data_IF_128360391833
#
_entry.id   IF_128360391833
#
_cell.length_a   1.000
_cell.length_b   1.000
_cell.length_c   1.000
_cell.angle_alpha   90.00
_cell.angle_beta   90.00
_cell.angle_gamma   90.00
#
_symmetry.space_group_name_H-M   'P 1'
#
loop_
_entity.id
_entity.type
_entity.pdbx_description
1 polymer ?
#
# COMPACT_ATOMS: atom_id res chain seq x y z
N UNK A 1 -13.87 -11.79 9.69
CA UNK A 1 -12.21 -10.86 10.29
C UNK A 1 -12.05 -10.90 8.38
N UNK A 2 -11.60 -9.87 7.82
CA UNK A 2 -10.73 -9.49 6.35
C UNK A 2 -9.73 -10.26 6.45
N UNK A 3 -9.68 -10.67 4.79
CA UNK A 3 -8.67 -11.36 4.11
C UNK A 3 -6.87 -10.83 4.33
N UNK A 4 -7.28 -9.62 4.19
CA UNK A 4 -5.80 -9.17 4.50
C UNK A 4 -5.78 -7.72 5.33
N UNK A 5 -7.00 -6.79 5.89
CA UNK A 5 -6.82 -5.71 6.96
C UNK A 5 -7.38 -6.03 8.36
N UNK A 6 -6.80 -6.13 8.96
CA UNK A 6 -7.03 -6.18 10.46
C UNK A 6 -6.78 -4.98 11.36
N UNK A 7 -6.72 -4.87 12.22
CA UNK A 7 -7.60 -3.45 13.09
C UNK A 7 -6.95 -2.20 12.69
N UNK A 8 -5.58 -2.39 12.26
CA UNK A 8 -4.94 -1.24 12.09
C UNK A 8 -4.41 -0.92 10.45
N UNK A 9 -4.70 -1.81 9.57
CA UNK A 9 -4.56 -1.85 7.92
C UNK A 9 -3.83 -3.39 8.28
N UNK A 10 -2.99 -3.60 6.95
CA UNK A 10 -2.70 -4.64 6.63
C UNK A 10 -0.60 -5.08 7.11
N UNK A 11 -1.25 -6.16 8.12
CA UNK A 11 0.15 -6.33 8.54
C UNK A 11 0.45 -7.72 8.57
N UNK A 12 1.92 -7.68 8.27
CA UNK A 12 2.67 -9.68 8.48
C UNK A 12 4.02 -9.30 8.32
N UNK A 13 4.59 -10.67 8.43
CA UNK A 13 5.80 -10.80 8.64
C UNK A 13 6.54 -10.26 7.17
N UNK A 14 7.61 -9.63 7.44
CA UNK A 14 7.91 -9.04 5.58
C UNK A 14 8.35 -10.44 4.91
N UNK A 15 8.37 -10.34 3.98
CA UNK A 15 8.89 -11.53 2.28
C UNK A 15 8.23 -12.64 2.87
N UNK A 16 7.26 -12.41 3.91
CA UNK A 16 6.57 -13.99 4.00
C UNK A 16 4.70 -14.22 4.17
N UNK A 17 4.29 -12.73 5.07
CA UNK A 17 3.09 -12.47 4.60
C UNK A 17 2.59 -11.42 4.20
N UNK A 18 3.70 -10.23 4.67
CA UNK A 18 3.28 -9.10 3.36
C UNK A 18 5.22 -8.81 2.76
N UNK A 19 4.78 -9.28 1.63
CA UNK A 19 5.89 -9.70 0.70
C UNK A 19 5.42 -8.22 -0.75
N UNK A 20 6.44 -8.00 -1.54
CA UNK A 20 6.14 -7.10 -2.28
C UNK A 20 5.07 -7.12 -3.13
N UNK A 21 4.60 -8.29 -3.60
CA UNK A 21 3.60 -8.70 -4.53
C UNK A 21 2.09 -7.81 -4.23
N UNK A 22 2.05 -8.57 -2.56
CA UNK A 22 0.85 -7.78 -1.95
C UNK A 22 1.53 -6.12 -1.62
N UNK A 23 2.09 -6.10 -1.35
CA UNK A 23 2.46 -3.95 -0.99
C UNK A 23 2.20 -3.65 -2.56
N UNK A 24 2.42 -4.15 -3.88
CA UNK A 24 2.48 -3.67 -4.79
C UNK A 24 0.97 -3.61 -4.73
N UNK A 25 -0.06 -4.70 -4.92
CA UNK A 25 -1.12 -4.86 -4.95
C UNK A 25 -2.32 -3.59 -4.31
N UNK A 26 -1.80 -3.60 -3.41
CA UNK A 26 -2.27 -2.59 -2.10
C UNK A 26 -2.37 -0.97 -3.01
N UNK A 27 -0.85 -0.68 -3.04
CA UNK A 27 -0.61 0.48 -3.31
C UNK A 27 -1.46 0.58 -4.77
N UNK A 28 -1.66 -0.09 -6.05
CA UNK A 28 -1.95 -0.01 -7.42
C UNK A 28 -3.61 -0.06 -6.75
N UNK A 29 -4.51 -0.92 -5.58
CA UNK A 29 -5.69 -1.01 -5.59
C UNK A 29 -6.33 0.67 -4.72
N UNK A 30 -5.13 0.91 -3.89
CA UNK A 30 -5.24 2.25 -3.11
C UNK A 30 -5.20 3.25 -4.85
N UNK A 31 -4.34 3.43 -5.25
CA UNK A 31 -4.02 4.80 -6.40
C UNK A 31 -5.23 4.31 -6.92
N UNK A 32 -5.89 3.28 -7.63
CA UNK A 32 -6.76 3.53 -8.22
C UNK A 32 -8.12 3.89 -7.86
N UNK A 33 -8.33 3.37 -6.90
CA UNK A 33 -9.83 4.33 -6.18
C UNK A 33 -9.54 5.47 -5.80
N UNK A 34 -8.49 6.04 -5.33
CA UNK A 34 -8.38 7.62 -5.03
C UNK A 34 -8.56 8.01 -6.25
N UNK A 35 -7.70 7.74 -7.00
CA UNK A 35 -7.63 8.24 -9.09
C UNK A 35 -9.44 8.72 -9.13
N UNK A 36 -10.62 7.79 -9.08
CA UNK A 36 -11.48 7.72 -9.41
C UNK A 36 -12.32 8.80 -8.35
N UNK A 37 -11.73 8.79 -7.16
CA UNK A 37 -12.63 10.06 -5.84
C UNK A 37 -12.52 11.52 -6.84
N UNK A 38 -11.42 11.23 -7.65
CA UNK A 38 -11.20 12.78 -8.33
C UNK A 38 -11.86 13.56 -9.13
N UNK A 39 -12.96 14.22 -8.52
CA UNK A 39 -14.40 14.50 -9.50
C UNK A 39 -13.77 15.89 -10.73
N UNK A 40 -12.41 16.24 -10.27
CA UNK A 40 -12.29 17.69 -11.25
C UNK A 40 -10.91 17.31 -12.61
N UNK A 41 -10.61 16.26 -12.88
CA UNK A 41 -9.89 15.66 -14.22
C UNK A 41 -8.27 15.80 -13.85
N UNK A 42 -7.91 15.98 -12.49
CA UNK A 42 -6.50 15.71 -12.24
C UNK A 42 -5.58 14.46 -11.91
N UNK A 43 -4.65 14.78 -11.40
CA UNK A 43 -3.84 13.16 -11.23
C UNK A 43 -4.17 13.34 -9.46
N UNK A 44 -4.54 11.94 -8.81
CA UNK A 44 -4.37 12.13 -7.80
C UNK A 44 -2.75 12.11 -7.24
N UNK A 45 -2.39 12.91 -6.32
CA UNK A 45 -1.28 13.03 -5.66
C UNK A 45 -1.41 11.77 -4.52
N UNK A 46 -0.31 11.18 -4.04
CA UNK A 46 -0.21 10.15 -2.73
C UNK A 46 1.58 10.10 -2.52
N UNK A 47 1.03 10.39 -1.35
CA UNK A 47 2.46 10.32 -0.28
C UNK A 47 2.78 9.58 0.54
N UNK A 48 4.12 8.90 0.18
CA UNK A 48 4.33 7.56 1.36
C UNK A 48 5.23 7.72 2.12
N UNK A 49 4.76 7.17 3.14
CA UNK A 49 6.25 7.55 4.61
C UNK A 49 6.97 5.81 4.54
N UNK A 50 7.75 5.72 5.43
CA UNK A 50 7.84 4.30 5.82
C UNK A 50 8.92 4.84 6.96
N UNK A 51 9.20 3.90 8.18
CA UNK A 51 9.93 3.57 9.63
C UNK A 51 11.24 3.47 8.99
N UNK A 52 12.43 3.19 10.13
CA UNK A 52 13.48 2.45 10.34
C UNK A 52 13.51 0.91 9.42
N UNK A 53 12.71 0.63 9.33
CA UNK A 53 12.67 -0.98 8.93
C UNK A 53 13.53 -0.88 7.63
N UNK A 54 14.27 -2.65 7.83
CA UNK A 54 15.14 -2.77 6.73
C UNK A 54 14.51 -3.33 5.24
N UNK A 55 13.53 -3.56 5.74
CA UNK A 55 11.65 -4.33 4.84
C UNK A 55 11.49 -3.16 4.31
N UNK A 56 11.30 -1.86 4.47
CA UNK A 56 10.77 -1.01 4.20
C UNK A 56 11.55 -0.25 2.75
N UNK A 57 12.27 -0.13 2.45
CA UNK A 57 12.96 0.01 1.31
C UNK A 57 12.60 -0.84 -0.12
N UNK A 58 12.02 -2.24 0.27
CA UNK A 58 11.29 -3.57 -0.60
C UNK A 58 10.08 -3.39 -0.94
N UNK A 59 9.67 -2.83 0.30
CA UNK A 59 7.86 -2.41 0.32
C UNK A 59 7.81 -1.16 -0.04
N UNK A 60 8.27 -0.10 -0.05
CA UNK A 60 8.05 1.17 -0.99
C UNK A 60 8.53 1.14 -2.52
N UNK A 61 9.61 0.30 -2.85
CA UNK A 61 9.49 0.18 -4.20
C UNK A 61 8.85 -0.68 -5.51
N UNK A 62 8.00 -1.43 -4.33
CA UNK A 62 6.97 -2.23 -4.66
C UNK A 62 5.97 -1.68 -5.53
#
# INVERSE_FOLDING_TARGET
>A
MGKYFGTDGVRGVANIELDAMLAFKIGAAAAYLLSQEQKQGGKAKLLIGKDTRISSDMLESA
#
